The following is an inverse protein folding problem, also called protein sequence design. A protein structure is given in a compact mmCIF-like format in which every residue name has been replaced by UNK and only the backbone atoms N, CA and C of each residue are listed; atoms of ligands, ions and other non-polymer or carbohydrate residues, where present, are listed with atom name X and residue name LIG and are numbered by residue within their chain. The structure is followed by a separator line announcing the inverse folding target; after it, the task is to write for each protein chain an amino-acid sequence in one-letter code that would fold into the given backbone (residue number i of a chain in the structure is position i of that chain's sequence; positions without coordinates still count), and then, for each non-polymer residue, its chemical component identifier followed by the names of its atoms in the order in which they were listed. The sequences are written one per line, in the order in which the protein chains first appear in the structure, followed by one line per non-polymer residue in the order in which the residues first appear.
data_IF_871721691984
#
_entry.id   IF_871721691984
#
_cell.length_a   1.000
_cell.length_b   1.000
_cell.length_c   1.000
_cell.angle_alpha   90.00
_cell.angle_beta   90.00
_cell.angle_gamma   90.00
#
_symmetry.space_group_name_H-M   'P 1'
#
loop_
_entity.id
_entity.type
_entity.pdbx_description
1 polymer ?
#
# COMPACT_ATOMS: atom_id res chain seq x y z
N UNK A 1 -27.35 -0.77 1.04
CA UNK A 1 -26.78 -0.29 0.65
C UNK A 1 -25.57 -1.52 -0.12
N UNK A 2 -25.60 -2.27 -0.60
CA UNK A 2 -24.92 -2.92 -1.12
C UNK A 2 -23.84 -2.74 -2.05
N UNK A 3 -22.74 -1.74 -2.49
CA UNK A 3 -22.29 -1.22 -3.66
C UNK A 3 -21.73 -2.54 -4.22
N UNK A 4 -22.58 -2.74 -5.50
CA UNK A 4 -21.89 -3.73 -6.40
C UNK A 4 -20.60 -2.52 -7.19
N UNK A 5 -19.49 -3.36 -6.63
CA UNK A 5 -18.72 -2.74 -7.66
C UNK A 5 -18.43 -3.08 -9.03
N UNK A 6 -18.65 -2.03 -9.80
CA UNK A 6 -19.22 -2.34 -10.77
C UNK A 6 -17.59 -3.18 -11.77
N UNK A 7 -17.29 -3.73 -12.86
CA UNK A 7 -16.61 -4.53 -13.13
C UNK A 7 -15.26 -3.57 -13.92
N UNK A 8 -15.66 -2.62 -14.42
CA UNK A 8 -14.35 -1.46 -14.68
C UNK A 8 -13.82 -0.85 -13.58
N UNK A 9 -14.80 -0.59 -12.05
CA UNK A 9 -14.26 -0.22 -11.02
C UNK A 9 -13.33 -1.01 -10.71
N UNK A 10 -13.53 -2.47 -10.47
CA UNK A 10 -12.35 -3.35 -9.70
C UNK A 10 -11.28 -3.37 -10.75
N UNK A 11 -11.12 -2.49 -12.10
CA UNK A 11 -10.08 -2.64 -12.74
C UNK A 11 -9.51 -1.62 -12.24
N UNK A 12 -9.60 -0.68 -11.99
CA UNK A 12 -9.21 0.63 -11.95
C UNK A 12 -8.62 0.16 -9.98
N UNK A 13 -9.04 -0.53 -9.89
CA UNK A 13 -8.77 -0.34 -8.48
C UNK A 13 -7.51 -1.51 -7.83
N UNK A 14 -8.16 -2.71 -8.62
CA UNK A 14 -6.94 -3.48 -9.08
C UNK A 14 -5.23 -2.68 -9.60
N UNK A 15 -5.29 -2.11 -10.87
CA UNK A 15 -4.55 -1.16 -11.23
C UNK A 15 -3.59 -0.27 -10.14
N UNK A 16 -4.31 0.30 -9.70
CA UNK A 16 -3.87 0.80 -8.26
C UNK A 16 -3.51 0.32 -7.27
N UNK A 17 -4.11 -0.77 -6.63
CA UNK A 17 -3.35 -2.09 -5.65
C UNK A 17 -2.36 -2.64 -6.40
N UNK A 18 -1.90 -2.41 -7.54
CA UNK A 18 -0.49 -3.33 -8.39
C UNK A 18 0.66 -1.84 -8.08
N UNK A 19 0.09 -0.93 -8.25
CA UNK A 19 1.22 0.21 -8.02
C UNK A 19 1.53 0.89 -6.55
N UNK A 20 0.63 1.22 -5.49
CA UNK A 20 0.70 0.90 -4.30
C UNK A 20 1.48 0.02 -3.43
N UNK A 21 1.48 -1.10 -4.02
CA UNK A 21 2.14 -2.42 -4.22
C UNK A 21 3.99 -2.21 -4.32
N UNK A 22 3.92 -1.85 -5.70
CA UNK A 22 4.75 -1.53 -6.29
C UNK A 22 6.00 -0.58 -5.47
N UNK A 23 5.25 0.25 -5.25
CA UNK A 23 5.73 1.60 -4.74
C UNK A 23 6.00 1.02 -3.35
N UNK A 24 5.12 0.89 -2.35
CA UNK A 24 5.93 0.03 -0.88
C UNK A 24 7.29 -0.84 -1.25
N UNK A 25 6.94 -1.75 -2.24
CA UNK A 25 8.24 -2.56 -2.41
C UNK A 25 9.36 -2.12 -2.11
N UNK A 26 9.15 -0.88 -3.46
CA UNK A 26 10.43 -0.22 -3.57
C UNK A 26 11.11 0.71 -2.46
N UNK A 27 10.00 1.60 -1.37
CA UNK A 27 10.20 2.00 -0.25
C UNK A 27 10.88 1.03 0.67
N UNK A 28 10.52 -0.27 0.66
CA UNK A 28 10.89 -0.89 1.25
C UNK A 28 12.54 -1.63 1.38
N UNK A 29 12.93 -2.10 -0.36
CA UNK A 29 14.59 -1.86 -0.81
C UNK A 29 15.40 -0.26 -0.48
N UNK A 30 14.44 0.84 -0.46
CA UNK A 30 15.05 2.28 0.12
C UNK A 30 15.05 2.22 1.57
N UNK A 31 14.39 1.70 2.40
CA UNK A 31 14.45 1.52 3.81
C UNK A 31 15.72 0.67 4.00
N UNK A 32 15.96 -0.68 3.70
CA UNK A 32 16.98 -1.39 3.80
C UNK A 32 18.35 -0.76 3.36
N UNK A 33 18.09 -0.33 2.21
CA UNK A 33 19.36 0.31 1.96
C UNK A 33 19.97 1.55 2.86
N UNK A 34 19.21 2.00 3.55
CA UNK A 34 19.58 3.22 4.57
C UNK A 34 19.18 2.49 6.11
N UNK A 35 19.08 1.50 6.46
CA UNK A 35 20.01 0.90 7.70
C UNK A 35 20.72 1.18 8.44
N UNK A 36 22.12 1.28 7.23
CA UNK A 36 22.80 1.57 7.57
C UNK A 36 23.72 2.99 7.88
N UNK A 37 22.53 3.91 7.41
CA UNK A 37 22.75 5.40 7.43
C UNK A 37 22.32 5.88 8.98
N UNK A 38 23.38 6.68 9.07
CA UNK A 38 23.10 7.43 10.28
C UNK A 38 21.70 8.61 10.20
N UNK A 39 21.02 8.78 9.27
CA UNK A 39 20.10 9.60 9.21
C UNK A 39 18.51 9.16 9.82
N UNK A 40 18.46 8.89 10.87
CA UNK A 40 17.58 8.48 11.50
C UNK A 40 16.42 9.05 11.29
N UNK A 41 15.84 10.37 11.35
CA UNK A 41 15.15 11.29 10.69
C UNK A 41 14.81 10.78 9.17
N UNK A 42 15.29 11.00 8.25
CA UNK A 42 14.78 9.81 6.80
C UNK A 42 14.37 9.19 7.16
N UNK A 43 15.20 7.63 7.92
CA UNK A 43 14.54 6.68 8.31
C UNK A 43 13.06 6.29 8.84
N UNK A 44 12.89 7.24 9.49
CA UNK A 44 11.37 7.62 9.97
C UNK A 44 10.53 7.91 9.08
N UNK A 45 11.14 8.83 8.39
CA UNK A 45 10.32 9.54 7.25
C UNK A 45 9.73 8.35 6.40
N UNK A 46 10.44 7.39 5.95
CA UNK A 46 10.54 6.34 4.89
C UNK A 46 9.56 5.19 5.44
N UNK A 47 10.01 4.78 6.87
CA UNK A 47 9.13 4.25 7.30
C UNK A 47 7.45 4.64 7.27
N UNK A 48 7.63 5.90 8.08
CA UNK A 48 5.57 6.11 8.19
C UNK A 48 4.90 6.16 6.74
N UNK A 49 6.06 6.78 5.67
CA UNK A 49 5.81 7.13 4.30
C UNK A 49 5.16 4.99 4.11
N UNK A 50 6.18 4.42 4.00
CA UNK A 50 5.56 2.79 3.87
C UNK A 50 4.15 2.06 4.31
N UNK A 51 4.30 2.66 5.78
CA UNK A 51 2.91 2.32 6.63
C UNK A 51 1.67 3.03 6.24
N UNK A 52 1.48 4.45 5.49
CA UNK A 52 0.63 4.50 4.79
C UNK A 52 0.32 4.56 3.63
N UNK A 53 0.99 3.90 2.89
CA UNK A 53 1.07 2.76 1.57
C UNK A 53 0.67 1.43 1.60
N UNK A 54 0.89 0.57 3.14
CA UNK A 54 0.53 -0.50 3.33
C UNK A 54 -1.01 -0.10 4.05
N UNK A 55 -1.30 1.28 4.90
CA UNK A 55 -3.10 1.23 5.08
C UNK A 55 -3.76 1.59 3.51
N UNK A 56 -3.66 2.28 2.79
CA UNK A 56 -4.29 2.10 1.67
C UNK A 56 -4.20 1.47 0.83
N UNK A 57 -2.83 0.02 0.64
CA UNK A 57 -3.17 -0.63 -0.13
C UNK A 57 -4.24 -1.93 0.52
N UNK A 58 -4.34 -1.84 1.76
CA UNK A 58 -5.47 -2.21 2.83
C UNK A 58 -6.65 -2.24 2.89
N UNK A 59 -7.04 -0.50 2.74
CA UNK A 59 -8.14 -0.23 2.21
C UNK A 59 -8.44 -0.74 0.91
N UNK A 60 -7.81 -0.50 0.00
CA UNK A 60 -8.43 -1.03 -1.32
C UNK A 60 -8.35 -2.59 -1.48
N UNK A 61 -7.70 -3.36 -0.96
CA UNK A 61 -7.61 -4.82 -0.72
C UNK A 61 -9.45 -4.96 -0.15
N UNK A 62 -9.89 -4.67 0.88
CA UNK A 62 -10.92 -4.21 2.00
C UNK A 62 -12.08 -4.04 0.69
N UNK A 63 -11.80 -2.94 0.05
CA UNK A 63 -13.04 -2.76 -0.97
C UNK A 63 -13.08 -3.93 -1.95
N UNK A 64 -12.24 -4.67 -2.62
CA UNK A 64 -12.19 -5.31 -3.56
C UNK A 64 -12.39 -7.10 -2.43
N UNK A 65 -12.09 -7.64 -1.94
CA UNK A 65 -12.03 -8.60 -1.14
C UNK A 65 -12.75 -8.30 0.38
N UNK A 66 -14.29 -7.91 0.29
CA UNK A 66 -14.89 -7.20 1.38
C UNK A 66 -15.43 -8.99 2.65
N UNK A 67 -14.63 -10.12 2.19
CA UNK A 67 -15.30 -11.11 2.88
C UNK A 67 -13.81 -12.10 3.25
N UNK A 68 -12.71 -11.38 3.60
CA UNK A 68 -11.84 -12.19 4.12
C UNK A 68 -11.36 -11.42 5.63
N UNK A 69 -12.10 -10.46 5.91
CA UNK A 69 -11.88 -10.25 7.73
C UNK A 69 -12.57 -9.81 8.39
N UNK A 70 -13.81 -10.72 8.04
CA UNK A 70 -14.89 -11.49 8.82
C UNK A 70 -14.64 -12.71 10.30
#
# INVERSE_FOLDING_TARGET
MSSEVTAPEQVILRAKLTELVQEHRDLDAAIDAMNDAPDIMQLTRLKKKKLALKDQIAKIENQLLPDIIA
#
